data_IF_603127625212
#
_entry.id   IF_603127625212
#
_cell.length_a   1.000
_cell.length_b   1.000
_cell.length_c   1.000
_cell.angle_alpha   90.00
_cell.angle_beta   90.00
_cell.angle_gamma   90.00
#
_symmetry.space_group_name_H-M   'P 1'
#
loop_
_entity.id
_entity.type
_entity.pdbx_description
1 polymer ?
#
# COMPACT_ATOMS: atom_id res chain seq x y z
N UNK A 1 -7.06 -40.03 -1.05
CA UNK A 1 -5.92 -39.01 -0.89
C UNK A 1 -5.21 -39.31 0.33
N UNK A 2 -3.98 -38.87 0.18
CA UNK A 2 -2.91 -39.04 1.09
C UNK A 2 -3.01 -38.72 2.38
N UNK A 3 -2.68 -39.23 3.43
CA UNK A 3 -2.78 -38.47 4.69
C UNK A 3 -1.84 -37.61 5.43
N UNK A 4 -1.96 -36.63 6.19
CA UNK A 4 -1.13 -35.61 6.89
C UNK A 4 0.06 -36.62 7.12
N UNK A 5 0.09 -37.28 8.14
CA UNK A 5 1.07 -38.29 8.74
C UNK A 5 2.07 -38.83 7.52
N UNK A 6 1.76 -39.40 5.97
CA UNK A 6 2.30 -40.03 5.15
C UNK A 6 2.81 -38.62 4.63
N UNK A 7 2.48 -37.09 4.00
CA UNK A 7 2.71 -36.23 3.57
C UNK A 7 3.65 -35.10 4.03
N UNK A 8 3.88 -35.68 5.11
CA UNK A 8 5.08 -35.65 6.58
C UNK A 8 6.67 -35.63 6.05
N UNK A 9 6.95 -37.23 5.86
CA UNK A 9 7.47 -37.82 5.04
C UNK A 9 8.16 -37.18 3.95
N UNK A 10 7.25 -36.58 2.93
CA UNK A 10 7.86 -35.71 1.71
C UNK A 10 7.91 -34.17 1.75
N UNK A 11 6.70 -33.34 2.89
CA UNK A 11 7.08 -32.37 2.97
C UNK A 11 6.95 -31.89 4.36
N UNK A 12 8.27 -31.81 5.07
CA UNK A 12 8.81 -31.55 6.70
C UNK A 12 7.73 -30.47 7.56
N UNK A 13 7.66 -29.45 6.45
CA UNK A 13 7.19 -28.37 7.01
C UNK A 13 5.39 -28.12 6.47
N UNK A 14 5.23 -28.26 7.95
CA UNK A 14 3.53 -28.97 8.08
C UNK A 14 2.86 -27.21 7.12
N UNK A 15 3.18 -26.03 6.72
CA UNK A 15 2.28 -25.22 6.00
C UNK A 15 2.48 -25.08 4.90
N UNK A 16 3.55 -25.90 4.17
CA UNK A 16 3.54 -26.47 2.96
C UNK A 16 2.08 -27.72 2.48
N UNK A 17 2.26 -28.37 3.44
CA UNK A 17 1.50 -29.58 3.53
C UNK A 17 -0.35 -29.51 3.34
N UNK A 18 -0.29 -28.29 4.63
CA UNK A 18 -1.59 -27.18 3.93
C UNK A 18 -1.99 -26.60 2.81
N UNK A 19 -0.87 -26.15 2.30
CA UNK A 19 -1.50 -25.37 1.23
C UNK A 19 -1.19 -26.34 -0.01
N UNK A 20 -0.58 -27.50 -0.13
CA UNK A 20 -1.26 -28.54 -1.20
C UNK A 20 -2.05 -29.14 -1.35
N UNK A 21 -2.70 -29.07 0.21
CA UNK A 21 -4.09 -29.94 0.83
C UNK A 21 -5.47 -29.14 0.15
N UNK A 22 -5.29 -27.51 0.48
CA UNK A 22 -6.16 -26.42 -0.27
C UNK A 22 -6.02 -26.63 -1.43
N UNK A 23 -4.72 -26.58 -2.56
CA UNK A 23 -4.50 -26.67 -3.87
C UNK A 23 -5.39 -27.75 -4.43
N UNK A 24 -4.89 -28.54 -3.96
CA UNK A 24 -5.72 -30.28 -4.32
C UNK A 24 -7.41 -30.35 -4.21
N UNK A 25 -8.04 -29.54 -3.54
CA UNK A 25 -9.10 -29.43 -2.70
C UNK A 25 -9.83 -28.20 -4.11
N UNK A 26 -9.50 -27.33 -4.54
CA UNK A 26 -9.68 -26.53 -5.52
C UNK A 26 -9.38 -27.02 -6.73
N UNK A 27 -8.54 -27.95 -7.24
CA UNK A 27 -8.73 -28.87 -8.00
C UNK A 27 -9.58 -29.55 -9.16
N UNK A 28 -9.92 -30.27 -7.78
CA UNK A 28 -10.85 -31.26 -8.24
C UNK A 28 -12.74 -30.89 -8.30
N UNK A 29 -12.61 -29.48 -8.33
CA UNK A 29 -13.65 -28.75 -8.75
C UNK A 29 -13.34 -27.88 -9.99
N UNK A 30 -12.55 -28.73 -11.24
CA UNK A 30 -12.32 -27.65 -12.42
C UNK A 30 -13.23 -28.25 -13.22
N UNK A 31 -14.49 -28.77 -13.30
CA UNK A 31 -15.78 -28.95 -14.23
C UNK A 31 -16.38 -27.92 -14.63
N UNK A 32 -16.30 -26.47 -13.35
CA UNK A 32 -17.48 -25.47 -14.02
C UNK A 32 -17.06 -23.78 -13.42
N UNK A 33 -15.74 -23.74 -13.45
CA UNK A 33 -15.11 -22.34 -13.52
C UNK A 33 -14.21 -22.18 -14.28
N UNK A 34 -14.73 -22.19 -15.75
CA UNK A 34 -13.96 -21.33 -16.72
C UNK A 34 -15.50 -20.09 -16.80
N UNK A 35 -15.24 -19.30 -15.94
CA UNK A 35 -15.28 -18.02 -16.02
C UNK A 35 -15.12 -16.86 -15.13
N UNK A 36 -14.51 -15.64 -15.56
CA UNK A 36 -13.57 -14.71 -15.20
C UNK A 36 -12.73 -14.22 -15.41
N UNK A 37 -12.08 -14.69 -16.83
CA UNK A 37 -10.81 -13.98 -16.97
C UNK A 37 -11.19 -13.76 -18.83
N UNK A 38 -11.97 -13.49 -19.11
CA UNK A 38 -12.29 -12.92 -20.93
C UNK A 38 -13.16 -11.25 -20.40
N UNK A 39 -12.89 -10.58 -19.91
CA UNK A 39 -13.01 -9.49 -20.13
C UNK A 39 -12.18 -8.42 -20.29
N UNK A 40 -10.99 -8.39 -21.25
CA UNK A 40 -10.19 -7.42 -21.34
C UNK A 40 -9.14 -7.44 -22.50
N UNK A 41 -10.38 -7.66 -23.84
CA UNK A 41 -9.83 -7.73 -24.99
C UNK A 41 -11.01 -7.32 -26.00
N UNK A 42 -11.20 -6.11 -26.38
CA UNK A 42 -12.27 -6.04 -27.37
C UNK A 42 -12.44 -4.48 -27.40
N UNK A 43 -12.25 -3.54 -27.50
CA UNK A 43 -12.68 -2.14 -27.84
C UNK A 43 -11.07 -1.09 -29.21
N UNK A 44 -11.16 -2.18 -30.17
CA UNK A 44 -10.78 -2.01 -31.21
C UNK A 44 -12.13 -2.06 -32.41
N UNK A 45 -12.74 -1.80 -33.16
CA UNK A 45 -12.77 -0.56 -33.78
C UNK A 45 -13.78 -0.19 -34.24
N UNK A 46 -14.94 1.14 -35.05
CA UNK A 46 -15.78 1.19 -35.58
C UNK A 46 -15.79 2.99 -35.73
N UNK A 47 -15.18 3.86 -36.69
CA UNK A 47 -15.50 4.25 -37.58
C UNK A 47 -16.33 5.48 -37.95
N UNK A 48 -15.85 6.60 -38.21
CA UNK A 48 -16.26 7.38 -38.98
C UNK A 48 -15.29 8.38 -39.69
N UNK A 49 -15.25 8.22 -40.96
CA UNK A 49 -14.33 9.21 -41.60
C UNK A 49 -14.34 10.40 -41.57
N UNK A 50 -12.84 11.34 -41.25
CA UNK A 50 -12.54 12.36 -41.84
C UNK A 50 -11.08 12.63 -42.10
N UNK A 51 -10.72 12.91 -43.17
CA UNK A 51 -9.71 12.96 -43.08
C UNK A 51 -8.13 13.71 -42.74
N UNK A 52 -7.01 13.09 -42.91
CA UNK A 52 -5.61 13.66 -42.98
C UNK A 52 -5.26 14.38 -41.60
N UNK A 53 -3.46 14.42 -41.70
CA UNK A 53 -2.93 13.59 -42.13
C UNK A 53 -1.66 12.80 -40.87
N UNK A 54 -1.04 11.61 -41.53
CA UNK A 54 0.24 11.16 -40.15
C UNK A 54 1.23 12.07 -39.90
N UNK A 55 0.60 12.07 -38.59
CA UNK A 55 2.35 12.41 -37.58
C UNK A 55 2.40 11.49 -36.37
N UNK A 56 3.66 10.95 -36.80
CA UNK A 56 4.58 10.30 -35.65
C UNK A 56 3.86 9.57 -34.31
N UNK A 57 4.58 8.32 -34.45
CA UNK A 57 4.02 7.32 -33.00
C UNK A 57 5.46 7.86 -32.41
N UNK A 58 5.24 9.04 -31.47
CA UNK A 58 6.10 9.53 -30.42
C UNK A 58 6.05 8.35 -29.41
N UNK A 59 6.63 7.64 -29.16
CA UNK A 59 7.09 6.51 -28.05
C UNK A 59 6.29 7.52 -26.52
N UNK A 60 5.34 6.81 -25.98
CA UNK A 60 4.94 7.36 -24.93
C UNK A 60 5.89 6.57 -23.61
N UNK A 61 6.87 7.53 -23.78
CA UNK A 61 7.81 7.69 -22.09
C UNK A 61 6.64 7.91 -21.35
N UNK A 62 6.67 7.04 -20.90
CA UNK A 62 6.14 7.02 -19.00
C UNK A 62 6.72 8.07 -18.73
N UNK A 63 6.20 8.84 -18.02
CA UNK A 63 6.83 10.53 -17.25
C UNK A 63 6.86 9.23 -15.88
N UNK A 64 7.79 9.49 -15.56
CA UNK A 64 8.15 8.91 -13.81
C UNK A 64 7.11 9.61 -12.95
N UNK A 65 6.69 8.69 -11.91
CA UNK A 65 5.54 9.60 -10.51
C UNK A 65 6.07 10.64 -10.27
N UNK A 66 5.79 10.93 -9.99
CA UNK A 66 6.30 12.42 -8.96
C UNK A 66 5.65 12.23 -7.68
N UNK A 67 4.79 11.15 -7.39
CA UNK A 67 3.95 10.96 -5.97
C UNK A 67 4.40 9.69 -5.88
N UNK A 68 4.36 9.06 -4.47
CA UNK A 68 4.89 7.54 -4.37
C UNK A 68 3.57 7.19 -3.05
N UNK A 69 3.25 6.33 -2.95
CA UNK A 69 2.02 6.07 -1.48
C UNK A 69 2.93 5.26 -0.90
N UNK A 70 2.92 6.53 0.72
CA UNK A 70 3.19 5.83 1.88
C UNK A 70 2.10 5.66 2.89
N UNK A 71 2.52 4.62 3.75
CA UNK A 71 1.52 4.56 5.30
C UNK A 71 2.14 5.05 6.30
N UNK A 72 1.37 6.17 6.77
CA UNK A 72 1.31 6.76 7.82
C UNK A 72 0.53 6.13 9.07
N UNK A 73 0.87 6.29 10.59
CA UNK A 73 -0.15 6.01 11.29
C UNK A 73 0.31 6.88 12.53
N UNK A 74 -0.17 6.94 13.47
CA UNK A 74 -0.52 8.00 14.63
C UNK A 74 0.04 7.23 16.11
N UNK A 75 1.32 7.45 16.68
CA UNK A 75 1.71 7.20 17.30
C UNK A 75 1.87 7.99 18.43
N UNK A 76 1.01 8.05 19.93
CA UNK A 76 0.75 8.96 20.78
C UNK A 76 1.41 8.62 22.31
N UNK A 77 1.99 9.42 22.64
CA UNK A 77 3.03 9.06 24.04
C UNK A 77 2.98 9.85 24.96
N UNK A 78 2.07 9.17 26.46
CA UNK A 78 1.04 9.96 27.80
C UNK A 78 2.43 8.55 28.65
N UNK A 79 2.72 9.90 29.50
CA UNK A 79 3.36 9.54 31.15
C UNK A 79 4.55 8.58 30.38
N UNK A 80 5.18 8.78 29.27
CA UNK A 80 6.41 7.79 28.83
C UNK A 80 5.95 6.41 28.52
N UNK A 81 4.96 6.30 28.24
CA UNK A 81 3.99 5.52 27.32
C UNK A 81 3.87 6.12 25.93
N UNK A 82 4.34 5.12 25.23
CA UNK A 82 4.37 5.00 23.90
C UNK A 82 2.83 4.13 22.70
N UNK A 83 2.12 4.53 22.34
CA UNK A 83 0.96 3.46 22.31
C UNK A 83 0.34 4.20 20.87
N UNK A 84 0.12 2.87 19.79
CA UNK A 84 -0.31 3.22 18.68
C UNK A 84 -2.14 3.49 18.55
N UNK A 85 -2.21 4.90 18.09
CA UNK A 85 -3.50 5.16 18.29
C UNK A 85 -4.60 4.33 17.37
N UNK A 86 -5.80 3.77 17.74
CA UNK A 86 -6.68 2.70 16.94
C UNK A 86 -7.56 3.41 16.12
N UNK A 87 -7.65 3.03 15.05
CA UNK A 87 -9.03 3.64 14.08
C UNK A 87 -10.19 4.46 14.44
N UNK A 88 -10.53 3.27 15.19
CA UNK A 88 -11.74 3.78 16.44
C UNK A 88 -11.65 4.95 17.06
N UNK A 89 -10.43 5.44 17.28
CA UNK A 89 -10.18 6.38 18.15
C UNK A 89 -9.19 7.90 17.44
N UNK A 90 -9.94 8.16 16.17
CA UNK A 90 -9.44 8.82 15.18
C UNK A 90 -7.59 8.46 14.58
N UNK A 91 -7.54 7.16 14.88
CA UNK A 91 -5.91 6.93 14.87
C UNK A 91 -5.82 5.60 13.40
N UNK A 92 -5.14 4.91 13.54
CA UNK A 92 -4.83 3.80 12.40
C UNK A 92 -3.84 4.47 11.46
N UNK A 93 -3.94 3.44 10.35
CA UNK A 93 -2.57 3.57 9.35
C UNK A 93 -3.61 4.06 7.55
N UNK A 94 -2.99 4.74 7.44
CA UNK A 94 -3.61 5.60 6.20
C UNK A 94 -2.88 5.52 5.15
N UNK A 95 -2.79 4.94 3.79
CA UNK A 95 -2.20 5.28 2.70
C UNK A 95 -2.29 6.75 2.12
N UNK A 96 -1.52 7.27 2.19
CA UNK A 96 -1.03 8.78 1.50
C UNK A 96 -0.20 8.95 0.16
N UNK A 97 -0.57 9.68 -0.82
CA UNK A 97 0.52 9.60 -1.81
C UNK A 97 0.99 11.58 -1.62
N UNK A 98 2.43 10.66 -1.60
CA UNK A 98 3.31 12.23 -0.94
C UNK A 98 4.30 12.22 -2.60
N UNK A 99 5.28 13.58 -3.04
CA UNK A 99 5.89 13.91 -3.38
C UNK A 99 7.14 13.21 -3.48
N UNK A 100 7.68 12.51 -4.39
CA UNK A 100 8.82 11.31 -4.23
C UNK A 100 10.75 12.27 -3.62
N UNK A 101 10.32 13.86 -4.06
CA UNK A 101 11.24 14.64 -3.28
C UNK A 101 10.98 15.59 -2.07
N UNK A 102 9.69 14.86 -1.54
CA UNK A 102 9.37 15.35 -0.06
C UNK A 102 9.87 14.88 1.01
N UNK A 103 9.86 15.04 2.16
CA UNK A 103 10.79 14.68 2.82
C UNK A 103 9.57 14.89 3.96
N UNK A 104 11.19 15.34 5.19
CA UNK A 104 9.94 15.44 7.27
C UNK A 104 8.62 16.29 6.72
N UNK A 105 9.13 17.38 6.48
CA UNK A 105 8.00 18.68 6.65
C UNK A 105 6.62 18.24 6.06
N UNK A 106 6.85 17.19 4.84
CA UNK A 106 5.42 17.08 3.86
C UNK A 106 5.43 15.56 4.38
N UNK A 107 5.60 14.55 4.97
CA UNK A 107 5.44 14.18 5.83
C UNK A 107 4.68 14.18 6.83
N UNK A 108 4.98 15.49 7.80
CA UNK A 108 4.38 15.98 8.68
C UNK A 108 3.39 16.67 9.08
N UNK A 109 3.03 17.37 7.41
CA UNK A 109 1.74 18.25 7.45
C UNK A 109 0.50 17.22 7.14
N UNK A 110 1.34 16.41 6.07
CA UNK A 110 0.26 15.34 6.12
C UNK A 110 -0.50 14.28 7.04
N UNK A 111 0.83 14.01 7.99
CA UNK A 111 0.27 13.69 9.55
C UNK A 111 -0.79 14.80 10.38
N UNK A 112 -0.70 15.70 10.30
CA UNK A 112 -1.45 16.47 10.83
C UNK A 112 -2.78 16.51 10.27
N UNK A 113 -2.60 17.01 8.97
CA UNK A 113 -4.41 16.91 8.15
C UNK A 113 -4.94 15.63 8.67
N UNK A 114 -4.38 14.79 8.65
CA UNK A 114 -5.10 13.17 8.75
C UNK A 114 -5.70 13.26 9.77
N UNK A 115 -5.04 13.12 11.05
CA UNK A 115 -4.84 13.24 12.57
C UNK A 115 -5.89 13.83 13.16
N UNK A 116 -5.42 15.41 12.94
CA UNK A 116 -5.33 17.11 13.66
C UNK A 116 -6.45 17.57 12.59
N UNK A 117 -7.43 16.94 12.23
CA UNK A 117 -8.36 17.98 11.33
C UNK A 117 -8.78 19.16 11.80
N UNK A 118 -8.62 20.18 10.95
CA UNK A 118 -8.79 21.92 11.70
C UNK A 118 -8.22 21.93 13.29
N UNK A 119 -7.10 20.96 12.83
CA UNK A 119 -6.12 21.14 13.97
C UNK A 119 -6.54 20.52 15.41
N UNK A 120 -7.79 19.86 15.46
CA UNK A 120 -8.00 18.94 16.53
C UNK A 120 -7.88 17.62 16.20
N UNK A 121 -8.11 16.79 17.41
CA UNK A 121 -7.87 15.11 17.31
C UNK A 121 -8.78 14.86 18.58
N UNK A 122 -8.91 13.11 18.47
CA UNK A 122 -9.82 13.04 19.89
C UNK A 122 -8.85 12.96 20.93
N UNK A 123 -7.36 13.34 21.35
CA UNK A 123 -6.94 13.70 22.76
C UNK A 123 -6.93 15.25 22.93
N UNK A 124 -6.79 16.22 21.75
CA UNK A 124 -6.26 17.72 22.46
C UNK A 124 -6.19 18.36 20.47
N UNK A 125 -6.11 19.49 21.34
CA UNK A 125 -5.60 20.26 19.94
C UNK A 125 -4.14 20.41 19.66
N UNK A 126 -3.64 20.55 18.78
CA UNK A 126 -2.20 20.32 17.65
C UNK A 126 -1.85 21.05 18.62
N UNK A 127 -1.64 22.63 19.11
CA UNK A 127 -0.93 23.32 19.70
C UNK A 127 -0.42 22.40 21.00
N UNK A 128 -0.91 21.79 21.82
CA UNK A 128 -1.33 20.72 22.89
C UNK A 128 0.29 20.16 23.24
N UNK A 129 0.66 19.60 21.86
CA UNK A 129 1.46 18.73 21.28
C UNK A 129 2.97 18.70 20.37
N UNK A 130 3.76 18.11 20.84
CA UNK A 130 5.42 18.19 19.80
C UNK A 130 4.58 17.18 18.91
N UNK A 131 5.22 17.23 17.80
CA UNK A 131 5.17 16.47 16.84
C UNK A 131 6.88 15.64 16.05
N UNK A 132 6.33 14.50 15.87
CA UNK A 132 7.78 14.34 15.10
C UNK A 132 7.83 13.16 14.50
N UNK A 133 8.38 12.54 13.68
CA UNK A 133 8.12 11.73 12.34
C UNK A 133 9.11 10.51 12.45
N UNK A 134 8.84 9.83 12.74
CA UNK A 134 9.53 8.04 12.66
C UNK A 134 9.04 7.26 11.94
N UNK A 135 10.40 6.01 11.32
CA UNK A 135 9.90 4.93 10.60
C UNK A 135 9.53 3.91 11.14
N UNK A 136 9.31 3.24 10.83
CA UNK A 136 8.38 1.77 11.02
C UNK A 136 8.92 1.06 12.04
N UNK A 137 10.83 1.12 12.18
CA UNK A 137 11.28 0.92 13.07
C UNK A 137 11.53 1.67 14.04
N UNK A 138 10.95 2.49 14.13
CA UNK A 138 11.01 3.78 15.70
C UNK A 138 12.61 4.20 15.60
N UNK A 139 13.30 4.22 14.22
CA UNK A 139 13.89 5.50 14.41
C UNK A 139 13.56 7.15 13.73
N UNK A 140 14.03 7.98 14.21
CA UNK A 140 13.73 9.37 14.16
C UNK A 140 13.70 9.38 12.64
N UNK A 141 13.45 10.12 11.37
CA UNK A 141 13.35 10.00 10.20
C UNK A 141 14.06 11.49 10.31
N UNK A 142 14.99 11.60 9.19
CA UNK A 142 16.26 12.38 8.63
C UNK A 142 15.87 13.52 7.99
N UNK A 143 15.89 14.70 8.66
CA UNK A 143 15.45 15.77 7.70
C UNK A 143 15.90 15.95 5.99
N UNK A 144 16.84 15.33 6.14
CA UNK A 144 17.82 15.77 5.02
C UNK A 144 17.58 14.85 3.61
N UNK A 145 16.34 13.96 4.04
CA UNK A 145 16.42 12.66 3.69
C UNK A 145 15.03 12.61 2.32
N UNK A 146 14.80 12.16 1.43
CA UNK A 146 13.84 12.36 0.51
C UNK A 146 12.94 10.36 0.46
N UNK A 147 11.86 10.70 -0.13
CA UNK A 147 10.83 9.83 0.40
C UNK A 147 11.44 8.59 -1.05
N UNK A 148 12.20 9.56 -1.94
CA UNK A 148 12.90 8.64 -2.99
C UNK A 148 14.35 8.23 -2.78
N UNK A 149 14.85 9.01 -1.73
CA UNK A 149 16.08 8.04 -1.45
C UNK A 149 15.65 6.73 -0.41
N UNK A 150 14.77 6.96 0.10
CA UNK A 150 14.50 5.94 1.08
C UNK A 150 13.80 4.76 0.13
N UNK A 151 13.14 4.83 -0.76
CA UNK A 151 12.55 3.27 -1.23
C UNK A 151 13.84 2.85 -2.50
N UNK A 152 14.40 3.55 -3.11
CA UNK A 152 15.70 3.13 -3.99
C UNK A 152 16.73 3.18 -3.31
N UNK A 153 16.95 2.65 -1.73
CA UNK A 153 17.54 1.37 -1.36
C UNK A 153 17.14 -0.24 -1.15
#
# INVERSE_FOLDING_TARGET
MMEDAQLANYLPSYGDRIALFNFCKHHTNTSKRKEGLQKLKLRKEGHSEEEVPETSRKSRRKAKQSTRNIEIGWVHTIDKVTKQVRAKQGGGTRKVPINVHGGFNDILKEGKALFFPEGKSSKGHESDFKFDVWDFKQNPFPNDVSIEMIYDT
#
